data_IF_001378616010
#
_entry.id   IF_001378616010
#
_cell.length_a   1.000
_cell.length_b   1.000
_cell.length_c   1.000
_cell.angle_alpha   90.00
_cell.angle_beta   90.00
_cell.angle_gamma   90.00
#
_symmetry.space_group_name_H-M   'P 1'
#
loop_
_entity.id
_entity.type
_entity.pdbx_description
1 polymer ?
#
# COMPACT_ATOMS: atom_id res chain seq x y z
N UNK A 1 18.48 -23.81 9.84
CA UNK A 1 18.81 -22.40 10.09
C UNK A 1 17.95 -21.49 10.08
N UNK A 2 17.53 -21.65 11.78
CA UNK A 2 16.34 -20.63 12.25
C UNK A 2 16.65 -19.56 11.85
N UNK A 3 15.81 -18.81 11.21
CA UNK A 3 15.79 -17.15 10.97
C UNK A 3 14.58 -16.66 11.89
N UNK A 4 15.18 -16.00 12.83
CA UNK A 4 14.44 -14.78 14.12
C UNK A 4 13.63 -13.79 13.02
N UNK A 5 12.39 -13.70 13.26
CA UNK A 5 11.63 -12.34 12.58
C UNK A 5 11.95 -11.52 13.72
N UNK A 6 12.94 -10.22 13.84
CA UNK A 6 12.87 -9.47 14.72
C UNK A 6 11.60 -8.31 14.39
N UNK A 7 10.76 -8.36 15.07
CA UNK A 7 9.50 -7.87 15.36
C UNK A 7 10.15 -5.91 16.13
N UNK A 8 10.10 -5.30 14.95
CA UNK A 8 10.38 -3.85 15.78
C UNK A 8 9.36 -3.17 16.52
N UNK A 9 9.57 -3.12 17.53
CA UNK A 9 8.65 -2.77 18.57
C UNK A 9 8.85 -0.85 18.11
N UNK A 10 8.17 0.10 17.90
CA UNK A 10 8.26 1.22 17.86
C UNK A 10 7.92 1.99 19.54
N UNK A 11 9.14 2.06 20.29
CA UNK A 11 8.87 2.93 21.36
C UNK A 11 8.68 4.36 21.28
N UNK A 12 7.56 4.90 21.54
CA UNK A 12 7.33 5.97 21.91
C UNK A 12 8.15 6.70 23.08
N UNK A 13 9.10 7.34 22.97
CA UNK A 13 9.82 7.93 24.02
C UNK A 13 9.49 8.94 24.16
N UNK A 14 8.31 9.17 24.93
CA UNK A 14 8.00 10.79 25.58
C UNK A 14 9.22 11.54 26.05
N UNK A 15 9.25 12.25 25.14
CA UNK A 15 10.64 13.72 25.54
C UNK A 15 9.74 14.27 26.81
N UNK A 16 10.60 14.41 27.82
CA UNK A 16 9.89 14.76 29.72
C UNK A 16 10.90 15.92 29.73
N UNK A 17 10.37 17.16 28.82
CA UNK A 17 11.66 18.44 29.02
C UNK A 17 11.40 18.99 30.44
N UNK A 18 12.59 18.76 31.41
CA UNK A 18 12.68 18.96 33.00
C UNK A 18 13.61 20.06 32.49
N UNK A 19 12.82 21.34 33.00
CA UNK A 19 13.25 22.79 33.30
C UNK A 19 13.69 23.13 34.64
N UNK A 20 15.13 22.59 34.77
CA UNK A 20 16.19 22.89 35.84
C UNK A 20 15.96 24.43 35.89
N UNK A 21 15.75 25.03 36.79
CA UNK A 21 15.58 26.52 37.91
C UNK A 21 17.33 26.35 37.83
N UNK A 22 17.93 27.01 37.07
CA UNK A 22 18.94 28.21 38.12
C UNK A 22 18.88 28.87 38.83
N UNK A 23 18.86 28.52 40.00
CA UNK A 23 18.89 29.83 41.10
C UNK A 23 20.28 30.69 41.36
N UNK A 24 20.12 31.78 40.75
CA UNK A 24 21.02 32.59 41.31
C UNK A 24 21.21 33.25 42.19
N UNK A 25 22.14 33.70 43.35
CA UNK A 25 22.62 34.66 44.26
C UNK A 25 22.04 35.90 43.98
N UNK A 26 21.77 37.22 45.00
CA UNK A 26 21.70 38.00 44.96
C UNK A 26 23.78 39.05 45.04
N UNK A 27 23.35 39.85 44.07
CA UNK A 27 24.11 40.76 44.52
C UNK A 27 23.52 41.98 43.95
N UNK A 28 23.30 43.25 44.81
CA UNK A 28 22.72 44.39 44.97
C UNK A 28 23.30 45.43 43.78
N UNK A 29 22.43 45.77 42.67
CA UNK A 29 22.90 47.66 42.66
C UNK A 29 21.16 47.43 41.71
N UNK A 30 20.69 48.74 41.94
CA UNK A 30 20.19 49.69 41.96
C UNK A 30 19.65 50.02 40.49
N UNK A 31 19.20 49.66 39.44
CA UNK A 31 18.28 50.45 38.44
C UNK A 31 17.19 49.98 38.19
N UNK A 32 16.02 51.06 38.53
CA UNK A 32 14.74 51.24 37.61
C UNK A 32 14.63 50.87 36.47
N UNK A 33 14.38 49.78 35.54
CA UNK A 33 13.92 49.65 34.03
C UNK A 33 12.60 49.23 34.22
N UNK A 34 11.63 49.83 34.24
CA UNK A 34 10.40 49.42 33.80
C UNK A 34 9.96 48.58 32.30
N UNK A 35 10.50 46.95 33.19
CA UNK A 35 9.83 46.34 32.48
C UNK A 35 8.47 45.90 32.13
N UNK A 36 7.76 46.52 31.26
CA UNK A 36 6.04 45.89 30.86
C UNK A 36 5.88 44.23 31.07
N UNK A 37 4.93 44.13 32.01
CA UNK A 37 4.59 42.31 31.78
C UNK A 37 4.72 42.18 30.34
N UNK A 38 5.34 41.19 29.93
CA UNK A 38 5.25 40.19 28.34
C UNK A 38 4.23 39.18 28.81
N UNK A 39 2.84 39.37 28.06
CA UNK A 39 1.51 38.72 27.98
C UNK A 39 1.90 37.46 27.12
N UNK A 40 2.51 36.30 27.97
CA UNK A 40 2.85 34.86 27.59
C UNK A 40 1.24 34.16 27.26
N UNK A 41 0.38 34.74 26.03
CA UNK A 41 -1.38 34.36 25.83
C UNK A 41 -1.05 33.71 24.41
N UNK A 42 0.33 33.77 23.64
CA UNK A 42 0.28 33.16 22.16
C UNK A 42 0.39 32.08 22.21
N UNK A 43 1.22 30.97 23.00
CA UNK A 43 1.78 29.72 22.60
C UNK A 43 0.32 28.68 23.08
N UNK A 44 -0.67 29.05 23.79
CA UNK A 44 -2.17 27.74 23.79
C UNK A 44 -2.90 27.46 22.51
N UNK A 45 -3.20 29.10 22.43
CA UNK A 45 -3.96 29.09 21.33
C UNK A 45 -3.16 28.30 19.57
N UNK A 46 -2.08 28.20 19.92
CA UNK A 46 -1.09 27.57 18.49
C UNK A 46 -1.28 26.38 18.68
N UNK A 47 -1.18 25.39 19.79
CA UNK A 47 -1.12 24.07 20.13
C UNK A 47 -2.61 23.30 20.03
N UNK A 48 -2.98 24.05 20.13
CA UNK A 48 -4.96 23.23 20.19
C UNK A 48 -4.98 23.32 18.70
N UNK A 49 -4.35 24.45 17.58
CA UNK A 49 -4.86 24.18 15.90
C UNK A 49 -4.28 23.45 15.70
N UNK A 50 -2.77 23.53 15.98
CA UNK A 50 -1.95 22.29 15.56
C UNK A 50 -2.06 20.67 15.94
N UNK A 51 -2.77 20.42 16.70
CA UNK A 51 -3.45 19.26 17.40
C UNK A 51 -4.58 19.04 16.28
N UNK A 52 -5.40 20.17 16.06
CA UNK A 52 -6.51 19.87 15.02
C UNK A 52 -6.48 19.75 14.16
N UNK A 53 -5.46 20.12 13.21
CA UNK A 53 -4.80 19.74 12.30
C UNK A 53 -4.37 18.60 11.98
N UNK A 54 -3.30 17.87 12.77
CA UNK A 54 -2.75 16.55 12.62
C UNK A 54 -3.92 15.28 13.04
N UNK A 55 -4.79 16.15 13.94
CA UNK A 55 -6.21 14.76 13.78
C UNK A 55 -7.13 14.80 12.17
N UNK A 56 -6.88 16.06 11.52
CA UNK A 56 -7.77 16.15 10.27
C UNK A 56 -6.87 15.30 9.25
N UNK A 57 -5.99 16.01 9.62
CA UNK A 57 -4.77 15.29 8.47
C UNK A 57 -4.67 13.45 8.69
N UNK A 58 -4.56 13.41 9.66
CA UNK A 58 -4.53 11.55 10.33
C UNK A 58 -6.19 10.68 9.89
N UNK A 59 -7.18 11.88 9.50
CA UNK A 59 -8.29 11.03 9.29
C UNK A 59 -8.55 11.18 7.88
N UNK A 60 -8.03 12.22 6.73
CA UNK A 60 -7.52 12.22 5.57
C UNK A 60 -7.01 10.69 4.80
N UNK A 61 -5.63 10.91 5.99
CA UNK A 61 -4.69 9.80 5.36
C UNK A 61 -5.36 8.40 5.87
N UNK A 62 -6.34 7.98 6.67
CA UNK A 62 -6.93 6.88 6.86
C UNK A 62 -7.53 6.37 5.64
N UNK A 63 -8.50 7.68 5.14
CA UNK A 63 -9.69 7.69 4.06
C UNK A 63 -8.96 7.25 2.87
N UNK A 64 -7.36 8.39 2.83
CA UNK A 64 -6.90 7.38 1.38
C UNK A 64 -6.29 6.54 1.56
N UNK A 65 -5.97 5.79 2.49
CA UNK A 65 -5.22 4.46 2.40
C UNK A 65 -6.83 3.31 2.20
N UNK A 66 -7.99 3.54 2.75
CA UNK A 66 -8.95 2.64 2.31
C UNK A 66 -9.33 3.00 1.31
N UNK A 67 -9.17 3.76 0.43
CA UNK A 67 -9.82 4.07 -0.86
C UNK A 67 -8.51 3.32 -1.77
N UNK A 68 -7.86 3.69 -1.29
CA UNK A 68 -6.25 2.63 -2.15
C UNK A 68 -6.16 1.25 -2.21
N UNK A 69 -6.66 0.83 -0.74
CA UNK A 69 -6.44 -0.80 -0.55
C UNK A 69 -7.53 -1.61 -1.16
N UNK A 70 -8.70 -0.90 -1.13
CA UNK A 70 -9.82 -1.09 -1.89
C UNK A 70 -9.69 -1.19 -3.45
N UNK A 71 -9.41 -0.15 -4.23
CA UNK A 71 -9.34 0.17 -5.81
C UNK A 71 -8.18 -0.84 -6.14
N UNK A 72 -6.81 -1.16 -5.55
CA UNK A 72 -5.67 -2.43 -5.35
C UNK A 72 -6.60 -3.62 -5.63
N UNK A 73 -7.30 -3.77 -4.55
CA UNK A 73 -7.37 -5.28 -4.21
C UNK A 73 -9.00 -5.20 -5.70
N UNK A 74 -9.38 -4.39 -5.89
CA UNK A 74 -10.67 -4.88 -7.42
C UNK A 74 -9.74 -4.43 -8.46
N UNK A 75 -7.95 -4.20 -8.78
CA UNK A 75 -7.90 -4.30 -9.81
C UNK A 75 -7.42 -5.67 -10.17
N UNK A 76 -6.70 -6.20 -8.94
CA UNK A 76 -6.29 -7.67 -8.74
C UNK A 76 -6.87 -8.62 -8.86
N UNK A 77 -8.45 -8.22 -8.06
CA UNK A 77 -9.24 -9.38 -8.52
C UNK A 77 -9.88 -9.48 -10.19
N UNK A 78 -10.12 -8.64 -10.59
CA UNK A 78 -10.34 -8.71 -11.87
C UNK A 78 -9.38 -9.12 -12.58
N UNK A 79 -8.00 -8.87 -12.42
CA UNK A 79 -7.05 -9.73 -13.43
C UNK A 79 -6.92 -11.22 -12.72
N UNK A 80 -7.45 -11.62 -11.39
CA UNK A 80 -7.59 -13.20 -11.15
C UNK A 80 -8.51 -13.69 -12.31
N UNK A 81 -9.59 -12.91 -11.87
CA UNK A 81 -10.94 -13.49 -12.72
C UNK A 81 -11.04 -13.40 -14.56
N UNK A 82 -10.50 -12.35 -15.05
CA UNK A 82 -9.99 -12.31 -16.50
C UNK A 82 -8.86 -13.24 -17.17
N UNK A 83 -7.69 -13.16 -16.09
CA UNK A 83 -6.30 -13.57 -16.63
C UNK A 83 -5.79 -14.92 -16.06
N UNK A 84 -6.28 -15.04 -14.72
CA UNK A 84 -5.68 -16.25 -13.95
C UNK A 84 -6.58 -17.12 -14.42
N UNK A 85 -7.61 -17.25 -14.47
CA UNK A 85 -8.82 -18.16 -14.21
C UNK A 85 -9.45 -17.91 -15.85
N UNK A 86 -9.34 -19.18 -16.40
CA UNK A 86 -9.72 -19.71 -17.61
C UNK A 86 -10.49 -21.22 -18.32
N UNK A 87 -10.57 -21.46 -19.21
CA UNK A 87 -11.12 -22.87 -19.48
C UNK A 87 -10.58 -22.78 -20.48
N UNK A 88 -9.58 -23.76 -21.09
CA UNK A 88 -9.04 -24.20 -22.52
C UNK A 88 -8.38 -23.33 -23.08
N UNK A 89 -8.86 -21.60 -23.24
CA UNK A 89 -7.93 -20.80 -23.93
C UNK A 89 -7.81 -19.54 -22.95
N UNK A 90 -6.57 -18.98 -22.66
CA UNK A 90 -6.41 -17.70 -21.80
C UNK A 90 -6.88 -16.24 -22.96
N UNK A 91 -7.06 -16.43 -23.81
CA UNK A 91 -7.28 -15.31 -24.80
C UNK A 91 -8.31 -15.01 -24.62
N UNK A 92 -9.80 -15.49 -24.15
CA UNK A 92 -11.15 -15.07 -24.32
C UNK A 92 -11.26 -14.05 -23.68
N UNK A 93 -10.19 -13.35 -22.28
CA UNK A 93 -11.00 -12.14 -21.78
C UNK A 93 -10.34 -11.18 -21.79
N UNK A 94 -8.65 -11.45 -22.51
CA UNK A 94 -7.86 -10.47 -22.64
C UNK A 94 -7.86 -8.88 -22.73
N UNK A 95 -9.42 -8.58 -23.60
CA UNK A 95 -9.72 -7.40 -24.07
C UNK A 95 -10.36 -6.71 -23.13
N UNK A 96 -10.40 -7.49 -22.02
CA UNK A 96 -11.84 -6.25 -20.92
C UNK A 96 -10.54 -6.07 -19.82
N UNK A 97 -9.60 -6.71 -20.25
CA UNK A 97 -8.32 -6.08 -19.30
C UNK A 97 -7.75 -4.94 -19.36
N UNK A 98 -8.17 -4.46 -20.32
CA UNK A 98 -7.25 -2.93 -21.03
C UNK A 98 -7.34 -2.00 -19.80
N UNK A 99 -8.65 -1.87 -18.98
CA UNK A 99 -8.72 -0.49 -18.60
C UNK A 99 -7.63 -0.88 -17.20
N UNK A 100 -7.74 -2.47 -16.97
CA UNK A 100 -6.44 -3.10 -15.33
C UNK A 100 -5.50 -2.83 -15.56
N UNK A 101 -4.87 -2.59 -17.09
CA UNK A 101 -3.40 -2.68 -17.44
C UNK A 101 -3.02 -1.36 -17.81
N UNK A 102 -1.44 -1.30 -17.42
CA UNK A 102 -0.40 -0.31 -18.29
C UNK A 102 -0.71 -1.08 -20.19
N UNK A 103 -0.42 0.21 -20.75
CA UNK A 103 -0.81 0.13 -22.40
C UNK A 103 0.40 -0.84 -22.66
N UNK A 104 1.79 -1.21 -21.96
CA UNK A 104 2.73 -1.72 -22.68
C UNK A 104 2.44 -2.98 -21.54
N UNK A 105 2.05 -3.29 -20.61
CA UNK A 105 1.93 -4.56 -20.11
C UNK A 105 0.40 -5.47 -21.10
N UNK A 106 -0.54 -4.52 -21.33
CA UNK A 106 -1.56 -4.99 -22.16
C UNK A 106 -1.31 -5.47 -23.13
N UNK A 107 0.17 -4.33 -24.53
CA UNK A 107 0.54 -4.92 -25.61
C UNK A 107 1.24 -6.42 -25.50
N UNK A 108 2.20 -6.51 -23.84
CA UNK A 108 3.11 -7.65 -23.85
C UNK A 108 2.36 -9.11 -24.10
N UNK A 109 1.19 -9.22 -23.00
CA UNK A 109 0.18 -9.77 -23.38
C UNK A 109 -0.26 -10.51 -23.97
N UNK A 110 -0.76 -9.82 -25.13
CA UNK A 110 -1.69 -10.10 -26.23
C UNK A 110 -0.80 -10.61 -27.35
N UNK A 111 0.84 -10.38 -26.96
CA UNK A 111 1.69 -10.88 -27.78
C UNK A 111 1.85 -12.49 -27.50
N UNK A 112 1.95 -12.50 -26.22
CA UNK A 112 2.07 -13.79 -25.33
C UNK A 112 1.15 -14.82 -25.77
N UNK A 113 -0.11 -14.57 -25.39
CA UNK A 113 -1.43 -15.37 -25.49
C UNK A 113 -1.47 -15.71 -26.75
N UNK A 114 -1.48 -15.20 -28.08
CA UNK A 114 -1.29 -15.69 -29.29
C UNK A 114 -0.33 -16.98 -29.33
N UNK A 115 -0.02 -17.63 -28.93
CA UNK A 115 0.48 -18.79 -28.74
C UNK A 115 0.74 -20.00 -27.74
N UNK A 116 -0.08 -19.52 -26.74
CA UNK A 116 -0.56 -20.48 -25.86
C UNK A 116 -2.20 -21.03 -25.84
N UNK A 117 -2.30 -22.47 -26.90
CA UNK A 117 -3.20 -23.34 -26.75
C UNK A 117 -2.89 -24.44 -25.40
N UNK A 118 -4.20 -24.40 -24.72
CA UNK A 118 -4.12 -24.93 -23.76
C UNK A 118 -5.04 -25.97 -24.12
N UNK A 119 -4.73 -27.74 -23.84
CA UNK A 119 -5.71 -28.74 -23.66
C UNK A 119 -7.47 -27.92 -23.65
N UNK A 120 -8.42 -28.43 -24.09
CA UNK A 120 -9.81 -28.21 -24.12
C UNK A 120 -9.92 -28.67 -22.94
N UNK A 121 -9.81 -30.19 -21.85
CA UNK A 121 -9.89 -30.58 -21.00
C UNK A 121 -9.08 -29.70 -19.98
N UNK A 122 -8.65 -28.46 -19.95
CA UNK A 122 -7.93 -27.44 -18.81
C UNK A 122 -8.86 -26.40 -17.97
N UNK A 123 -8.97 -26.73 -16.92
CA UNK A 123 -9.72 -25.29 -16.77
C UNK A 123 -8.79 -25.09 -15.27
N UNK A 124 -8.59 -23.71 -15.12
CA UNK A 124 -7.95 -23.13 -13.61
C UNK A 124 -9.25 -21.71 -13.16
N UNK A 125 -8.95 -21.87 -11.88
CA UNK A 125 -9.89 -20.62 -10.81
C UNK A 125 -8.91 -19.80 -10.20
N UNK A 126 -8.64 -18.21 -10.44
CA UNK A 126 -7.59 -18.13 -9.52
C UNK A 126 -8.54 -16.98 -8.58
N UNK A 127 -8.66 -16.95 -7.28
CA UNK A 127 -9.19 -16.29 -6.36
C UNK A 127 -8.29 -15.45 -5.55
N UNK A 128 -8.20 -14.34 -5.22
CA UNK A 128 -7.83 -13.47 -4.37
C UNK A 128 -7.85 -13.79 -2.83
N UNK A 129 -6.42 -14.18 -2.03
CA UNK A 129 -7.05 -14.52 -0.28
C UNK A 129 -6.28 -13.18 0.42
N UNK A 130 -5.06 -13.20 0.07
CA UNK A 130 -4.77 -11.83 0.45
C UNK A 130 -3.87 -10.89 0.18
N UNK A 131 -3.56 -9.91 0.54
CA UNK A 131 -2.73 -8.75 -0.63
C UNK A 131 -2.19 -8.20 0.56
N UNK A 132 -0.49 -7.56 0.39
CA UNK A 132 0.26 -6.89 1.18
C UNK A 132 0.87 -5.68 0.56
N UNK A 133 0.58 -4.60 0.96
CA UNK A 133 1.35 -3.61 -0.51
C UNK A 133 2.04 -2.86 -0.06
N UNK A 134 3.25 -2.70 -0.75
CA UNK A 134 4.38 -2.04 -0.17
C UNK A 134 4.18 -0.45 -0.19
N UNK A 135 5.30 0.13 0.10
CA UNK A 135 5.54 1.58 0.54
C UNK A 135 5.39 2.12 -1.23
N UNK A 136 5.21 3.27 -2.15
CA UNK A 136 5.52 4.17 -3.00
C UNK A 136 7.03 4.53 -3.08
N UNK A 137 7.31 3.94 -4.09
CA UNK A 137 8.12 4.63 -4.60
C UNK A 137 8.58 5.81 -5.68
N UNK A 138 9.73 6.31 -5.27
CA UNK A 138 9.59 7.95 -6.23
C UNK A 138 9.25 8.22 -7.59
N UNK A 139 8.83 6.89 -8.24
CA UNK A 139 8.50 6.80 -9.76
C UNK A 139 6.96 6.84 -9.65
N UNK A 140 6.11 6.90 -8.52
CA UNK A 140 4.62 6.43 -8.31
C UNK A 140 4.70 5.08 -8.44
N UNK A 141 5.40 4.18 -8.26
CA UNK A 141 5.30 2.73 -8.67
C UNK A 141 5.28 1.99 -7.10
N UNK A 142 4.59 0.92 -7.32
CA UNK A 142 4.41 0.35 -5.66
C UNK A 142 4.45 -1.65 -5.91
N UNK A 143 4.51 -2.24 -5.10
CA UNK A 143 4.26 -3.29 -5.25
C UNK A 143 3.21 -4.07 -4.26
N UNK A 144 2.94 -5.32 -4.99
CA UNK A 144 1.88 -5.40 -4.28
C UNK A 144 1.88 -7.67 -4.71
N UNK A 145 2.50 -7.47 -2.90
CA UNK A 145 2.36 -8.98 -3.13
C UNK A 145 0.86 -9.96 -3.03
N UNK A 146 0.33 -10.72 -3.88
CA UNK A 146 -1.10 -11.40 -3.42
C UNK A 146 -0.73 -12.73 -3.33
N UNK A 147 -1.42 -13.57 -2.25
CA UNK A 147 -1.63 -14.49 -2.18
C UNK A 147 -3.14 -15.19 -2.70
N UNK A 148 -3.35 -16.02 -3.76
CA UNK A 148 -4.03 -16.57 -4.36
C UNK A 148 -4.02 -17.94 -4.24
N UNK A 149 -5.49 -18.84 -3.91
CA UNK A 149 -6.33 -19.69 -4.39
C UNK A 149 -5.74 -20.24 -5.41
N UNK A 150 -5.74 -21.30 -6.14
CA UNK A 150 -5.67 -21.74 -7.52
C UNK A 150 -6.08 -23.16 -7.58
N UNK A 151 -7.17 -23.57 -8.50
CA UNK A 151 -8.38 -24.80 -8.09
C UNK A 151 -7.59 -25.06 -10.12
N UNK A 152 -7.05 -26.28 -10.11
CA UNK A 152 -6.86 -26.29 -11.34
C UNK A 152 -7.56 -28.07 -11.70
N UNK A 153 -8.37 -27.90 -12.89
CA UNK A 153 -8.93 -29.04 -12.93
C UNK A 153 -8.43 -29.54 -14.26
N UNK A 154 -7.42 -30.93 -14.46
CA UNK A 154 -6.62 -31.23 -15.97
C UNK A 154 -7.78 -33.05 -15.87
N UNK A 155 -8.24 -33.56 -16.80
CA UNK A 155 -8.93 -34.66 -17.06
C UNK A 155 -9.80 -35.03 -16.30
N UNK A 156 -10.12 -34.44 -15.46
CA UNK A 156 -11.38 -34.64 -14.32
C UNK A 156 -10.40 -34.57 -12.42
N UNK A 157 -9.49 -34.60 -12.75
CA UNK A 157 -8.28 -34.66 -11.69
C UNK A 157 -8.50 -32.88 -11.41
N UNK A 158 -9.18 -32.71 -9.74
CA UNK A 158 -8.89 -31.39 -9.02
C UNK A 158 -7.64 -31.09 -8.25
N UNK A 159 -6.87 -30.15 -8.58
CA UNK A 159 -5.47 -29.84 -8.00
C UNK A 159 -5.94 -27.97 -7.30
N UNK A 160 -5.44 -28.19 -5.96
CA UNK A 160 -6.10 -27.11 -5.38
C UNK A 160 -4.70 -26.87 -4.38
N UNK A 161 -4.14 -25.41 -4.66
CA UNK A 161 -2.89 -24.51 -4.07
C UNK A 161 -2.97 -23.18 -4.27
N UNK A 162 -2.26 -22.86 -2.97
CA UNK A 162 -1.82 -21.11 -2.76
C UNK A 162 -0.50 -20.90 -4.04
N UNK A 163 -0.69 -20.02 -4.69
CA UNK A 163 0.24 -19.43 -5.60
C UNK A 163 0.38 -18.22 -5.00
N UNK A 164 1.35 -17.22 -4.84
CA UNK A 164 1.73 -16.26 -4.90
C UNK A 164 2.24 -15.30 -5.92
N UNK A 165 1.63 -13.90 -6.23
CA UNK A 165 1.94 -13.16 -6.96
C UNK A 165 2.46 -11.66 -6.49
N UNK A 166 3.37 -11.56 -7.55
CA UNK A 166 3.69 -10.08 -7.38
C UNK A 166 3.53 -8.97 -8.19
N UNK A 167 2.75 -8.20 -8.22
CA UNK A 167 1.87 -7.43 -8.72
C UNK A 167 2.73 -6.16 -9.19
N UNK A 168 4.15 -5.44 -10.30
CA UNK A 168 4.36 -4.10 -9.77
C UNK A 168 3.03 -2.92 -10.33
N UNK A 169 2.40 -2.07 -9.62
CA UNK A 169 1.53 -1.34 -9.34
C UNK A 169 1.49 0.05 -10.40
N UNK A 170 0.65 1.02 -10.91
CA UNK A 170 1.12 2.47 -10.81
C UNK A 170 0.03 3.62 -10.49
N UNK A 171 -0.48 4.50 -10.45
CA UNK A 171 -1.49 5.24 -11.11
C UNK A 171 -0.97 5.70 -12.42
N UNK A 172 -1.96 5.72 -13.61
CA UNK A 172 -2.09 6.65 -14.42
C UNK A 172 -3.23 7.72 -14.46
N UNK A 173 -2.97 8.65 -14.18
CA UNK A 173 -4.64 9.85 -14.74
C UNK A 173 -5.40 9.68 -13.03
N UNK A 174 -4.70 9.09 -12.19
CA UNK A 174 -5.52 8.86 -11.25
C UNK A 174 -6.05 7.68 -11.26
N UNK A 175 -5.98 6.63 -12.35
CA UNK A 175 -6.55 5.27 -12.51
C UNK A 175 -5.46 4.11 -11.64
N UNK A 176 -5.42 3.41 -11.19
CA UNK A 176 -4.89 2.46 -10.52
C UNK A 176 -4.41 1.49 -11.81
N UNK A 177 -3.31 0.63 -11.63
CA UNK A 177 -2.94 0.27 -13.34
C UNK A 177 -1.64 -1.40 -13.22
N UNK A 178 -2.24 -2.11 -12.88
CA UNK A 178 -1.07 -3.19 -12.89
C UNK A 178 -0.14 -3.09 -14.41
N UNK A 179 1.22 -2.90 -13.81
CA UNK A 179 2.15 -2.31 -14.89
C UNK A 179 3.15 -3.70 -15.41
N UNK A 180 3.04 -4.76 -14.37
CA UNK A 180 3.69 -6.05 -14.75
C UNK A 180 3.16 -7.66 -13.37
N UNK A 181 3.74 -8.63 -13.44
CA UNK A 181 2.71 -9.54 -12.56
C UNK A 181 4.12 -10.35 -12.89
N UNK A 182 4.37 -11.19 -11.69
CA UNK A 182 5.46 -11.97 -11.55
C UNK A 182 4.86 -13.10 -10.69
N UNK A 183 4.93 -14.20 -10.98
CA UNK A 183 4.82 -15.42 -10.22
C UNK A 183 5.98 -15.93 -9.42
N UNK A 184 5.58 -15.89 -7.77
CA UNK A 184 7.15 -16.18 -6.91
C UNK A 184 6.90 -17.65 -6.50
N UNK A 185 5.82 -18.12 -6.11
CA UNK A 185 5.87 -19.86 -6.14
C UNK A 185 4.13 -20.09 -5.86
#
# INVERSE_FOLDING_TARGET
MKKKFIIATVVISAITVIVTGCGLKNDTNKTESTTAPVTVETTTMNTENLQQRIEELESEKLKYDRLFNIEVKNVIDKYCQLYLSYSGSQSNNISQLKDYLSDDYYNQLQTTIGHSTYDDNYEQATGLVQLYVSDYEDNGSFNVMAICSQTIIYNDEVSNSNVTYNFNMGYYYNICKIRSVEKIF
#
